data_IF_508580899102
#
_entry.id   IF_508580899102
#
_cell.length_a   1.000
_cell.length_b   1.000
_cell.length_c   1.000
_cell.angle_alpha   90.00
_cell.angle_beta   90.00
_cell.angle_gamma   90.00
#
_symmetry.space_group_name_H-M   'P 1'
#
loop_
_entity.id
_entity.type
_entity.pdbx_description
1 polymer ?
#
# COMPACT_ATOMS: atom_id res chain seq x y z
N UNK A 1 32.19 -14.14 1.26
CA UNK A 1 31.48 -14.94 2.01
C UNK A 1 29.64 -15.09 0.94
N UNK A 2 29.08 -15.98 1.69
CA UNK A 2 27.82 -16.07 1.02
C UNK A 2 27.14 -14.68 0.84
N UNK A 3 26.77 -14.04 2.18
CA UNK A 3 26.13 -13.27 2.46
C UNK A 3 27.20 -11.60 2.37
N UNK A 4 28.15 -11.60 2.48
CA UNK A 4 28.95 -10.61 2.06
C UNK A 4 28.15 -9.19 1.81
N UNK A 5 27.12 -9.23 0.56
CA UNK A 5 26.54 -8.22 -0.20
C UNK A 5 25.82 -7.75 0.79
N UNK A 6 24.39 -8.57 1.59
CA UNK A 6 24.06 -8.66 2.77
C UNK A 6 24.62 -7.40 3.53
N UNK A 7 25.84 -8.15 4.26
CA UNK A 7 26.09 -7.16 5.25
C UNK A 7 26.82 -5.49 4.94
N UNK A 8 27.47 -5.41 3.51
CA UNK A 8 27.64 -4.65 3.10
C UNK A 8 26.78 -3.03 2.75
N UNK A 9 25.49 -4.03 2.15
CA UNK A 9 24.46 -3.23 2.08
C UNK A 9 23.98 -2.62 3.39
N UNK A 10 23.68 -3.34 4.79
CA UNK A 10 23.22 -3.43 6.29
C UNK A 10 24.28 -2.35 6.58
N UNK A 11 25.48 -2.11 6.29
CA UNK A 11 26.65 -1.49 6.82
C UNK A 11 26.42 -0.03 6.28
N UNK A 12 26.10 0.50 5.32
CA UNK A 12 26.28 1.67 4.28
C UNK A 12 24.79 2.19 4.75
N UNK A 13 23.56 1.22 4.60
CA UNK A 13 22.64 1.74 5.22
C UNK A 13 22.48 1.90 6.94
N UNK A 14 23.19 1.70 7.09
CA UNK A 14 23.39 2.24 9.23
C UNK A 14 24.09 3.61 8.95
N UNK A 15 25.57 3.12 7.72
CA UNK A 15 26.19 5.07 7.85
C UNK A 15 25.30 6.05 7.69
N UNK A 16 24.50 5.87 6.22
CA UNK A 16 23.60 6.75 5.68
C UNK A 16 22.57 7.01 7.08
N UNK A 17 22.02 6.18 7.51
CA UNK A 17 21.26 6.32 9.17
C UNK A 17 21.41 7.53 10.29
N UNK A 18 22.81 7.30 10.08
CA UNK A 18 23.43 7.73 11.59
C UNK A 18 23.91 9.46 10.96
N UNK A 19 24.26 9.35 9.47
CA UNK A 19 24.34 10.61 8.77
C UNK A 19 23.57 11.92 9.31
N UNK A 20 22.06 11.50 9.25
CA UNK A 20 21.15 11.93 9.50
C UNK A 20 20.42 12.96 7.93
N UNK A 21 20.82 12.81 6.78
CA UNK A 21 20.37 13.49 5.80
C UNK A 21 19.43 12.91 4.33
N UNK A 22 18.84 12.11 5.62
CA UNK A 22 17.70 11.15 4.42
C UNK A 22 16.31 11.13 5.66
N UNK A 23 15.61 11.41 4.73
CA UNK A 23 14.09 11.47 5.63
C UNK A 23 13.31 9.99 5.31
N UNK A 24 13.77 8.96 4.38
CA UNK A 24 13.41 7.93 4.05
C UNK A 24 14.30 6.96 3.52
N UNK A 25 14.25 5.27 4.03
CA UNK A 25 14.60 4.28 2.86
C UNK A 25 13.99 3.49 2.12
N UNK A 26 14.48 3.14 1.00
CA UNK A 26 13.39 1.97 0.18
C UNK A 26 14.37 1.02 0.04
N UNK A 27 13.77 0.01 0.69
CA UNK A 27 14.39 -1.68 1.03
C UNK A 27 13.72 -2.40 0.33
N UNK A 28 14.43 -2.89 -1.49
CA UNK A 28 13.89 -3.61 -2.14
C UNK A 28 14.48 -5.11 -2.07
N UNK A 29 13.98 -5.62 -1.32
CA UNK A 29 14.02 -7.36 -1.64
C UNK A 29 13.10 -8.07 -0.72
N UNK A 30 13.09 -9.54 -0.67
CA UNK A 30 11.97 -10.43 -0.16
C UNK A 30 13.15 -11.28 0.70
N UNK A 31 13.93 -10.94 1.08
CA UNK A 31 14.61 -11.56 2.33
C UNK A 31 14.27 -10.99 3.48
N UNK A 32 14.16 -12.13 4.65
CA UNK A 32 14.38 -11.69 5.62
C UNK A 32 14.84 -10.95 6.89
N UNK A 33 16.27 -11.04 6.32
CA UNK A 33 17.16 -10.69 6.99
C UNK A 33 17.14 -9.10 6.89
N UNK A 34 16.71 -8.33 6.21
CA UNK A 34 16.46 -6.61 6.21
C UNK A 34 15.43 -6.55 7.67
N UNK A 35 14.94 -7.33 8.22
CA UNK A 35 13.62 -6.88 9.27
C UNK A 35 14.30 -6.08 10.13
N UNK A 36 15.40 -6.76 10.92
CA UNK A 36 16.02 -5.81 11.77
C UNK A 36 16.54 -4.20 11.53
N UNK A 37 16.84 -3.90 10.18
CA UNK A 37 17.41 -3.11 9.70
C UNK A 37 16.37 -2.23 9.23
N UNK A 38 15.64 -2.33 8.92
CA UNK A 38 13.39 -2.03 8.79
C UNK A 38 13.31 -0.71 10.10
N UNK A 39 13.43 -2.10 10.93
CA UNK A 39 12.88 -1.79 12.40
C UNK A 39 13.68 -0.48 12.89
N UNK A 40 14.85 -1.02 12.33
CA UNK A 40 15.41 0.14 13.53
C UNK A 40 16.04 1.20 13.01
N UNK A 41 15.67 1.67 11.61
CA UNK A 41 15.45 2.76 10.91
C UNK A 41 14.32 3.69 11.20
N UNK A 42 12.86 2.84 11.15
CA UNK A 42 11.68 3.19 11.66
C UNK A 42 11.93 3.73 13.39
N UNK A 43 12.74 2.98 13.88
CA UNK A 43 12.69 3.53 15.30
C UNK A 43 13.16 4.87 15.76
N UNK A 44 14.32 5.18 14.62
CA UNK A 44 14.81 6.74 14.90
C UNK A 44 13.94 7.85 13.83
N UNK A 45 12.87 7.08 13.60
CA UNK A 45 11.41 8.48 13.45
C UNK A 45 11.83 8.30 11.50
N UNK A 46 12.48 7.73 11.09
CA UNK A 46 12.83 7.98 9.30
C UNK A 46 11.88 6.66 8.90
N UNK A 47 11.38 7.18 7.63
CA UNK A 47 10.48 6.40 6.81
C UNK A 47 10.85 5.33 6.59
N UNK A 48 9.80 3.90 6.56
CA UNK A 48 10.66 2.68 5.48
C UNK A 48 9.70 2.22 4.69
N UNK A 49 9.96 2.28 2.84
CA UNK A 49 9.73 1.65 2.36
C UNK A 49 9.76 0.08 1.81
N UNK A 50 9.18 -0.97 1.95
CA UNK A 50 9.74 -1.95 1.60
C UNK A 50 9.07 -2.49 0.30
N UNK A 51 9.88 -2.81 -0.62
CA UNK A 51 9.26 -3.42 -1.69
C UNK A 51 9.67 -4.98 -2.21
N UNK A 52 8.94 -5.81 -2.38
CA UNK A 52 9.39 -7.63 -2.68
C UNK A 52 8.12 -8.23 -3.13
N UNK A 53 8.43 -9.17 -3.62
CA UNK A 53 7.67 -10.26 -4.04
C UNK A 53 6.26 -10.74 -3.11
N UNK A 54 5.49 -11.13 -3.44
CA UNK A 54 3.87 -11.67 -2.73
C UNK A 54 4.79 -12.88 -1.80
N UNK A 55 5.73 -13.69 -1.62
CA UNK A 55 6.30 -14.44 -0.99
C UNK A 55 7.45 -13.69 0.53
N UNK A 56 7.17 -12.60 0.24
CA UNK A 56 8.04 -12.12 1.71
C UNK A 56 7.42 -12.50 2.62
N UNK A 57 8.17 -12.67 3.46
CA UNK A 57 7.65 -12.77 4.84
C UNK A 57 7.13 -11.75 5.91
N UNK A 58 5.97 -12.02 6.85
CA UNK A 58 5.40 -11.45 7.34
C UNK A 58 5.87 -10.30 7.81
N UNK A 59 7.09 -10.84 8.57
CA UNK A 59 7.96 -10.20 9.59
C UNK A 59 8.26 -9.22 9.31
N UNK A 60 9.42 -8.96 7.80
CA UNK A 60 9.62 -8.16 7.10
C UNK A 60 8.72 -6.76 6.53
N UNK A 61 7.20 -7.46 6.15
CA UNK A 61 6.34 -6.80 5.77
C UNK A 61 6.22 -5.66 6.58
N UNK A 62 6.02 -6.21 7.90
CA UNK A 62 5.48 -5.52 9.32
C UNK A 62 6.65 -4.58 9.56
N UNK A 63 7.94 -5.07 9.46
CA UNK A 63 8.81 -4.02 9.92
C UNK A 63 9.00 -2.84 8.98
N UNK A 64 8.57 -2.57 7.87
CA UNK A 64 8.07 -0.93 7.13
C UNK A 64 7.00 0.06 7.45
N UNK A 65 6.95 0.86 6.55
CA UNK A 65 6.03 2.13 7.33
C UNK A 65 4.95 1.74 6.05
N UNK A 66 5.33 1.24 4.82
CA UNK A 66 4.69 0.80 3.90
C UNK A 66 5.66 -0.66 2.71
N UNK A 67 4.55 -1.16 2.49
CA UNK A 67 5.43 -2.02 1.74
C UNK A 67 4.38 -2.81 0.47
N UNK A 68 5.45 -2.85 -0.68
CA UNK A 68 4.82 -3.17 -2.68
C UNK A 68 4.81 -3.84 -2.91
N UNK A 69 4.22 -4.84 -3.32
CA UNK A 69 4.37 -6.32 -3.92
C UNK A 69 4.90 -5.97 -5.41
N UNK A 70 5.79 -6.38 -5.73
CA UNK A 70 5.74 -5.93 -7.22
C UNK A 70 4.91 -6.79 -8.11
N UNK A 71 3.89 -7.50 -7.89
CA UNK A 71 3.22 -7.93 -8.50
C UNK A 71 2.04 -6.53 -8.80
N UNK A 72 1.70 -5.94 -7.87
CA UNK A 72 1.13 -4.57 -8.24
C UNK A 72 1.45 -3.55 -9.46
N UNK A 73 3.04 -3.43 -9.23
CA UNK A 73 4.00 -2.81 -10.61
C UNK A 73 3.69 -3.74 -12.01
N UNK A 74 3.55 -4.56 -12.23
CA UNK A 74 3.71 -5.26 -13.00
C UNK A 74 2.37 -4.98 -13.89
N UNK A 75 1.08 -5.20 -12.64
CA UNK A 75 -0.23 -5.15 -13.11
C UNK A 75 -0.32 -4.04 -14.12
N UNK A 76 -0.27 -2.63 -12.85
CA UNK A 76 0.03 -1.72 -13.86
C UNK A 76 0.56 -1.46 -15.12
N UNK A 77 1.83 -1.55 -15.43
CA UNK A 77 2.48 -1.60 -16.44
C UNK A 77 1.69 -2.48 -18.27
N UNK A 78 1.01 -3.90 -17.51
CA UNK A 78 0.16 -4.74 -18.68
C UNK A 78 -0.73 -4.11 -18.94
N UNK A 79 -1.85 -3.57 -17.89
CA UNK A 79 -3.18 -2.41 -18.15
C UNK A 79 -2.54 -1.73 -18.87
N UNK A 80 -1.52 -0.56 -18.40
CA UNK A 80 -1.05 0.22 -19.41
C UNK A 80 -0.32 0.22 -20.80
N UNK A 81 -0.09 -0.78 -21.15
CA UNK A 81 0.24 -1.60 -22.27
C UNK A 81 -0.87 -2.10 -23.26
N UNK A 82 -1.29 -2.64 -22.52
CA UNK A 82 -2.79 -3.08 -22.85
C UNK A 82 -3.92 -2.04 -23.25
N UNK A 83 -3.82 -0.34 -22.77
CA UNK A 83 -4.43 0.15 -23.24
C UNK A 83 -3.95 1.13 -24.59
N UNK A 84 -2.85 1.05 -24.73
CA UNK A 84 -2.45 1.33 -25.79
C UNK A 84 -2.23 0.59 -26.79
N UNK A 85 -1.99 -1.11 -26.83
CA UNK A 85 -2.42 -1.57 -27.82
C UNK A 85 -4.04 -2.22 -28.49
N UNK A 86 -5.14 -1.24 -27.40
CA UNK A 86 -6.47 -1.25 -28.06
C UNK A 86 -6.93 -0.37 -28.25
N UNK A 87 -5.77 0.88 -28.73
CA UNK A 87 -6.20 2.25 -29.72
C UNK A 87 -5.61 1.61 -31.40
N UNK A 88 -5.19 0.47 -31.69
CA UNK A 88 -5.07 -0.27 -32.93
C UNK A 88 -5.63 -1.40 -33.07
N UNK A 89 -6.81 -2.45 -32.30
CA UNK A 89 -7.70 -3.81 -32.93
C UNK A 89 -9.04 -3.56 -32.26
N UNK A 90 -9.76 -3.25 -32.77
CA UNK A 90 -10.90 -4.00 -32.49
C UNK A 90 -11.27 -5.20 -33.09
N UNK A 91 -11.57 -6.23 -32.04
CA UNK A 91 -12.15 -7.65 -31.97
C UNK A 91 -11.69 -8.16 -31.20
N UNK A 92 -12.27 -9.11 -29.98
CA UNK A 92 -12.25 -10.71 -29.76
C UNK A 92 -11.55 -11.05 -29.05
N UNK A 93 -11.36 -11.53 -28.10
CA UNK A 93 -11.67 -12.71 -27.17
C UNK A 93 -11.93 -12.74 -26.27
N UNK A 94 -12.51 -13.70 -25.63
CA UNK A 94 -12.88 -13.91 -23.92
C UNK A 94 -11.60 -14.19 -23.18
N UNK A 95 -12.01 -13.58 -21.92
CA UNK A 95 -10.64 -13.82 -20.69
C UNK A 95 -11.50 -15.08 -20.40
N UNK A 96 -10.83 -15.82 -19.96
CA UNK A 96 -10.91 -17.23 -18.53
C UNK A 96 -10.75 -16.07 -17.71
N UNK A 97 -11.69 -15.68 -16.78
CA UNK A 97 -12.00 -15.67 -15.34
C UNK A 97 -10.80 -16.58 -14.88
N UNK A 98 -9.56 -16.10 -14.31
CA UNK A 98 -9.24 -16.72 -13.51
C UNK A 98 -9.91 -16.69 -12.02
N UNK A 99 -10.20 -17.32 -11.19
CA UNK A 99 -10.71 -17.16 -10.09
C UNK A 99 -9.74 -16.71 -9.35
N UNK A 100 -9.87 -14.99 -8.77
CA UNK A 100 -8.94 -14.41 -7.97
C UNK A 100 -9.87 -15.23 -6.95
N UNK A 101 -9.53 -15.60 -5.85
CA UNK A 101 -9.42 -15.20 -4.53
C UNK A 101 -9.60 -13.98 -4.17
N UNK A 102 -10.88 -13.76 -3.63
CA UNK A 102 -11.55 -12.41 -3.83
C UNK A 102 -10.57 -12.41 -2.28
N UNK A 103 -9.73 -11.70 -1.86
CA UNK A 103 -9.64 -10.78 -0.74
C UNK A 103 -10.51 -10.12 -0.22
N UNK A 104 -10.96 -10.36 1.10
CA UNK A 104 -11.55 -9.50 1.57
C UNK A 104 -10.85 -8.22 2.13
N UNK A 105 -10.95 -6.67 1.53
CA UNK A 105 -10.73 -5.40 2.60
C UNK A 105 -11.14 -5.10 3.54
N UNK A 106 -12.30 -5.51 4.18
CA UNK A 106 -12.77 -5.31 5.05
C UNK A 106 -12.55 -4.68 6.33
N UNK A 107 -11.44 -6.08 6.73
CA UNK A 107 -11.00 -6.35 8.29
C UNK A 107 -10.28 -4.99 8.28
N UNK A 108 -9.07 -4.91 6.99
CA UNK A 108 -8.44 -3.96 7.10
C UNK A 108 -8.98 -2.47 7.42
N UNK A 109 -10.26 -2.38 6.37
CA UNK A 109 -10.68 -1.16 6.04
C UNK A 109 -12.12 -0.49 7.10
N UNK A 110 -12.19 -1.72 8.31
CA UNK A 110 -13.38 -1.33 9.16
C UNK A 110 -12.05 -0.88 10.43
N UNK A 111 -11.18 -1.07 10.67
CA UNK A 111 -10.11 -1.26 11.39
C UNK A 111 -9.31 0.21 11.47
N UNK A 112 -8.98 0.27 10.47
CA UNK A 112 -8.32 1.77 9.63
C UNK A 112 -9.55 3.21 9.72
N UNK A 113 -10.86 2.04 9.14
CA UNK A 113 -12.26 3.69 10.30
C UNK A 113 -12.29 3.78 11.30
N UNK A 114 -12.23 2.91 12.10
CA UNK A 114 -12.43 3.30 13.92
C UNK A 114 -11.34 3.75 14.40
N UNK A 115 -9.93 3.91 13.75
CA UNK A 115 -8.91 4.78 14.36
C UNK A 115 -8.98 6.04 14.19
N UNK A 116 -10.04 6.19 12.71
CA UNK A 116 -9.84 7.50 12.06
C UNK A 116 -11.33 8.12 12.30
N UNK A 117 -12.09 7.44 12.39
CA UNK A 117 -13.20 7.95 12.67
C UNK A 117 -13.71 9.36 13.94
N UNK A 118 -14.21 10.25 13.22
CA UNK A 118 -14.48 11.52 14.39
C UNK A 118 -16.16 11.53 15.20
N UNK A 119 -16.30 12.27 16.17
CA UNK A 119 -17.15 12.15 17.27
C UNK A 119 -18.71 12.22 15.96
N UNK A 120 -18.67 12.75 14.91
CA UNK A 120 -19.48 13.39 13.87
C UNK A 120 -20.07 11.55 13.11
N UNK A 121 -18.96 10.52 13.00
CA UNK A 121 -19.02 9.72 12.96
C UNK A 121 -18.67 9.59 11.49
N UNK A 122 -17.85 11.02 10.90
CA UNK A 122 -17.15 10.35 9.71
C UNK A 122 -15.51 10.75 9.96
N UNK A 123 -14.89 10.02 9.03
CA UNK A 123 -13.84 9.97 9.25
C UNK A 123 -12.87 10.50 7.93
N UNK A 124 -11.90 11.40 7.75
CA UNK A 124 -11.60 12.22 6.95
C UNK A 124 -10.67 10.97 5.99
N UNK A 125 -10.55 10.60 4.49
CA UNK A 125 -10.48 9.37 3.76
C UNK A 125 -9.10 9.30 3.81
N UNK A 126 -8.37 10.64 3.73
CA UNK A 126 -6.69 10.58 3.82
C UNK A 126 -6.02 9.80 5.31
N UNK A 127 -6.91 10.31 6.24
CA UNK A 127 -6.65 10.03 8.11
C UNK A 127 -6.40 8.66 7.40
N UNK A 128 -7.92 7.81 7.19
CA UNK A 128 -8.58 6.46 6.84
C UNK A 128 -7.23 5.50 6.58
N UNK A 129 -6.66 6.37 5.34
CA UNK A 129 -5.49 6.50 4.07
C UNK A 129 -4.26 5.84 4.68
N UNK A 130 -4.13 6.65 5.82
CA UNK A 130 -2.61 6.50 6.76
C UNK A 130 -2.95 5.44 8.13
N UNK A 131 -4.25 5.08 8.45
CA UNK A 131 -4.41 4.68 9.67
C UNK A 131 -4.86 2.81 9.01
N UNK A 132 -4.48 2.95 7.54
CA UNK A 132 -4.92 1.53 6.67
C UNK A 132 -3.27 1.44 6.59
N UNK A 133 -2.21 1.65 6.56
CA UNK A 133 -0.71 1.57 6.66
C UNK A 133 -0.44 1.15 8.24
N UNK A 134 -0.60 1.91 9.31
CA UNK A 134 -0.86 1.02 10.44
C UNK A 134 -1.53 -0.33 10.65
N UNK A 135 -2.26 -0.44 10.15
CA UNK A 135 -2.81 -1.27 10.31
C UNK A 135 -1.93 -2.49 9.76
N UNK A 136 -1.88 -2.55 8.37
CA UNK A 136 -1.57 -3.51 6.95
C UNK A 136 -0.61 -3.05 6.32
N UNK A 137 0.72 -2.50 6.40
CA UNK A 137 1.45 -1.55 6.01
C UNK A 137 1.54 -2.40 4.06
N UNK A 138 1.38 -3.47 3.92
CA UNK A 138 0.73 -4.18 2.40
C UNK A 138 -0.41 -3.97 1.58
N UNK A 139 -1.15 -3.07 2.61
CA UNK A 139 -2.70 -2.84 1.81
C UNK A 139 -2.11 -1.92 0.69
N UNK A 140 -2.48 -2.30 -0.48
CA UNK A 140 -2.71 -2.12 -2.21
C UNK A 140 -3.97 -2.28 -2.70
N UNK A 141 -4.42 -1.01 -2.78
CA UNK A 141 -5.91 -0.89 -3.53
C UNK A 141 -5.67 -1.81 -4.89
N UNK A 142 -4.91 -1.61 -5.39
CA UNK A 142 -4.47 -2.08 -6.89
C UNK A 142 -4.47 -4.05 -6.31
N UNK A 143 -4.20 -4.41 -5.42
CA UNK A 143 -4.31 -6.26 -5.33
C UNK A 143 -6.37 -6.79 -5.20
N UNK A 144 -6.90 -5.64 -4.63
CA UNK A 144 -8.19 -5.56 -4.96
C UNK A 144 -8.86 -5.39 -6.02
N UNK A 145 -7.59 -4.90 -7.48
CA UNK A 145 -8.22 -4.55 -8.16
C UNK A 145 -8.95 -3.28 -8.64
N UNK A 146 -8.66 -2.30 -7.84
CA UNK A 146 -8.74 -0.56 -7.71
C UNK A 146 -7.41 0.28 -8.21
N UNK A 147 -7.35 1.39 -8.42
CA UNK A 147 -6.42 2.07 -9.04
C UNK A 147 -6.58 3.16 -7.27
N UNK A 148 -6.91 3.68 -6.65
CA UNK A 148 -6.69 4.48 -5.53
C UNK A 148 -7.94 3.71 -4.65
N UNK A 149 -7.89 4.09 -3.43
CA UNK A 149 -8.44 3.65 -2.09
C UNK A 149 -9.72 4.42 -2.46
N UNK A 150 -10.29 5.62 -2.78
CA UNK A 150 -10.97 6.51 -2.93
C UNK A 150 -12.14 5.17 -3.77
N UNK A 151 -11.48 4.92 -5.44
CA UNK A 151 -12.69 4.43 -6.00
C UNK A 151 -12.99 3.03 -5.31
N UNK A 152 -11.87 2.10 -4.43
CA UNK A 152 -12.27 1.03 -3.83
C UNK A 152 -13.33 1.37 -2.72
N UNK A 153 -13.41 2.18 -2.41
CA UNK A 153 -14.42 2.27 -0.91
C UNK A 153 -16.15 3.20 -1.89
N UNK A 154 -15.62 3.83 -2.69
CA UNK A 154 -16.58 4.33 -3.51
C UNK A 154 -17.60 3.37 -4.14
N UNK A 155 -16.68 2.21 -4.29
CA UNK A 155 -17.42 0.48 -4.71
C UNK A 155 -18.48 -0.03 -3.59
N UNK A 156 -17.65 0.33 -2.53
CA UNK A 156 -18.07 -0.73 -1.52
C UNK A 156 -19.19 0.27 -1.25
N UNK A 157 -19.90 0.77 -1.56
CA UNK A 157 -21.61 1.44 -1.71
C UNK A 157 -22.33 0.81 -0.19
N UNK A 158 -22.54 -0.53 -0.61
CA UNK A 158 -23.32 -0.91 0.55
C UNK A 158 -22.46 -1.02 1.60
N UNK A 159 -21.10 -1.19 1.85
CA UNK A 159 -20.62 -0.65 3.35
C UNK A 159 -20.02 0.22 3.98
N UNK A 160 -20.24 1.55 2.89
CA UNK A 160 -19.61 2.71 2.80
C UNK A 160 -20.42 3.57 2.22
N UNK A 161 -20.67 5.00 3.04
CA UNK A 161 -21.14 6.11 2.44
C UNK A 161 -19.83 7.59 2.80
N UNK A 162 -19.89 8.20 1.59
CA UNK A 162 -18.96 8.76 1.03
C UNK A 162 -19.56 10.46 0.87
N UNK A 163 -18.58 11.34 1.46
CA UNK A 163 -19.36 13.03 1.63
C UNK A 163 -17.93 13.73 1.10
N UNK A 164 -18.22 14.63 -0.32
CA UNK A 164 -17.11 15.15 -0.21
C UNK A 164 -17.41 16.87 0.43
N UNK A 165 -16.31 17.68 0.62
CA UNK A 165 -16.64 18.92 1.42
C UNK A 165 -15.43 20.12 0.44
N UNK A 166 -15.85 21.00 -0.14
CA UNK A 166 -14.67 22.21 -0.06
C UNK A 166 -14.18 22.72 0.74
N UNK A 167 -13.03 22.99 1.24
CA UNK A 167 -12.35 23.10 2.14
C UNK A 167 -11.47 24.58 1.70
N UNK A 168 -11.09 25.18 1.33
CA UNK A 168 -10.63 26.93 1.00
C UNK A 168 -9.98 26.08 -0.10
N UNK A 169 -10.59 25.92 -1.05
CA UNK A 169 -10.82 25.54 -2.44
C UNK A 169 -10.01 24.13 -2.63
N UNK A 170 -9.85 23.34 -1.87
CA UNK A 170 -9.51 22.03 -1.53
C UNK A 170 -10.46 21.25 -1.46
N UNK A 171 -10.68 20.27 -2.38
CA UNK A 171 -11.85 18.80 -1.94
C UNK A 171 -11.51 17.83 -1.51
N UNK A 172 -11.76 17.59 -0.02
CA UNK A 172 -11.82 16.99 1.32
C UNK A 172 -12.65 15.83 1.02
N UNK A 173 -12.56 14.64 0.85
CA UNK A 173 -13.56 13.27 1.12
C UNK A 173 -13.54 12.89 2.62
N UNK A 174 -15.02 12.26 3.11
CA UNK A 174 -14.86 11.67 4.40
C UNK A 174 -15.66 10.86 4.27
N UNK A 175 -15.34 9.32 4.76
CA UNK A 175 -16.31 8.36 4.91
C UNK A 175 -17.10 7.96 5.99
N UNK A 176 -17.98 7.32 6.08
CA UNK A 176 -18.72 6.53 7.25
C UNK A 176 -18.94 5.04 6.73
N UNK A 177 -18.70 4.23 7.99
CA UNK A 177 -19.52 3.08 7.85
C UNK A 177 -20.63 3.06 7.83
N UNK A 178 -21.51 1.89 7.40
CA UNK A 178 -22.49 1.60 7.19
C UNK A 178 -23.00 1.03 8.21
N UNK A 179 -23.99 0.66 9.61
CA UNK A 179 -24.38 -0.42 9.85
C UNK A 179 -25.36 -1.83 8.77
#
# INVERSE_FOLDING_TARGET
>A
GKNATDSAMIIDAMDILHSGVVDGFCLVSSDSDYTRLATRIREKGVFVMGIGEKKTPKAFVNACDVFVFTENLAAEKKALRQKQAQAKAKKTTGKKQEEKEELDPMPVLSQAFEMSVGQDGWAPLASMGQAIYQVDPSFDPRTYGHKQLSRMIAKLKDRFEIRTQELGGTSVMYVRMKE
#
